data_IF_035908609640
#
_entry.id   IF_035908609640
#
_cell.length_a   1.000
_cell.length_b   1.000
_cell.length_c   1.000
_cell.angle_alpha   90.00
_cell.angle_beta   90.00
_cell.angle_gamma   90.00
#
_symmetry.space_group_name_H-M   'P 1'
#
loop_
_entity.id
_entity.type
_entity.pdbx_description
1 polymer ?
#
# COMPACT_ATOMS: atom_id res chain seq x y z
N UNK A 1 56.66 47.56 0.57
CA UNK A 1 55.27 47.16 -0.35
C UNK A 1 55.47 45.72 -0.77
N UNK A 2 56.56 45.15 -1.22
CA UNK A 2 56.84 44.04 -1.91
C UNK A 2 55.53 42.65 -0.94
N UNK A 3 56.52 42.92 0.24
CA UNK A 3 56.08 42.22 1.43
C UNK A 3 54.50 41.56 1.67
N UNK A 4 53.93 42.99 1.73
CA UNK A 4 52.38 42.97 1.93
C UNK A 4 51.23 42.41 0.29
N UNK A 5 52.03 42.94 -0.61
CA UNK A 5 51.14 42.25 -2.26
C UNK A 5 51.46 40.78 -1.92
N UNK A 6 52.90 39.83 -1.21
CA UNK A 6 52.63 38.43 -1.40
C UNK A 6 51.93 37.85 -0.39
N UNK A 7 52.22 38.46 0.57
CA UNK A 7 50.82 37.66 1.75
C UNK A 7 49.19 37.99 1.34
N UNK A 8 49.05 39.25 0.53
CA UNK A 8 48.08 39.67 0.39
C UNK A 8 47.51 38.68 -1.12
N UNK A 9 48.07 37.95 -1.81
CA UNK A 9 48.33 37.47 -3.32
C UNK A 9 48.31 35.73 -2.61
N UNK A 10 48.87 35.15 -1.30
CA UNK A 10 48.96 33.98 -0.61
C UNK A 10 47.60 33.91 -0.15
N UNK A 11 46.90 34.69 0.41
CA UNK A 11 45.74 34.88 0.92
C UNK A 11 44.22 34.55 -0.13
N UNK A 12 44.30 35.16 -0.64
CA UNK A 12 43.63 35.43 -2.26
C UNK A 12 44.17 33.82 -2.93
N UNK A 13 44.51 33.03 -2.90
CA UNK A 13 45.15 31.93 -3.20
C UNK A 13 44.76 31.06 -2.33
N UNK A 14 44.97 31.42 -0.82
CA UNK A 14 44.13 30.11 0.38
C UNK A 14 43.01 30.07 -0.02
N UNK A 15 42.12 31.82 -0.17
CA UNK A 15 40.68 31.54 -0.23
C UNK A 15 39.53 30.64 -1.51
N UNK A 16 40.80 31.11 -3.13
CA UNK A 16 40.19 30.01 -3.80
C UNK A 16 40.54 28.26 -3.99
N UNK A 17 41.29 28.39 -3.45
CA UNK A 17 41.61 27.23 -3.19
C UNK A 17 40.57 26.07 -2.51
N UNK A 18 40.38 26.94 -1.12
CA UNK A 18 39.76 26.55 0.13
C UNK A 18 37.67 26.47 -0.87
N UNK A 19 37.40 27.24 -1.72
CA UNK A 19 36.05 27.40 -2.03
C UNK A 19 36.19 26.52 -3.37
N UNK A 20 37.36 26.35 -4.33
CA UNK A 20 36.70 25.35 -5.11
C UNK A 20 37.00 23.71 -4.27
N UNK A 21 38.01 23.66 -3.15
CA UNK A 21 37.73 22.11 -2.58
C UNK A 21 36.53 22.22 -1.67
N UNK A 22 35.47 23.52 -1.41
CA UNK A 22 34.17 23.00 -1.17
C UNK A 22 32.90 22.81 -2.14
N UNK A 23 33.25 23.59 -3.23
CA UNK A 23 32.53 22.99 -4.32
C UNK A 23 33.07 21.69 -4.89
N UNK A 24 34.19 20.92 -4.87
CA UNK A 24 33.78 19.75 -5.18
C UNK A 24 33.64 18.61 -4.32
N UNK A 25 33.43 19.03 -2.70
CA UNK A 25 33.17 17.95 -2.15
C UNK A 25 31.89 18.08 -2.39
N UNK A 26 30.73 19.24 -2.52
CA UNK A 26 29.57 19.51 -2.55
C UNK A 26 29.36 18.32 -3.86
N UNK A 27 30.07 18.51 -4.50
CA UNK A 27 29.63 17.84 -5.95
C UNK A 27 29.33 16.11 -5.98
N UNK A 28 30.34 16.00 -5.17
CA UNK A 28 30.97 14.64 -4.40
C UNK A 28 29.40 14.05 -3.93
N UNK A 29 29.11 14.82 -2.86
CA UNK A 29 28.03 14.54 -2.05
C UNK A 29 26.63 14.64 -2.78
N UNK A 30 26.57 15.48 -3.69
CA UNK A 30 25.46 15.28 -4.76
C UNK A 30 25.51 14.24 -5.60
N UNK A 31 26.72 14.25 -5.86
CA UNK A 31 26.78 12.47 -6.83
C UNK A 31 26.43 11.20 -6.18
N UNK A 32 26.75 11.43 -4.85
CA UNK A 32 26.62 10.01 -3.65
C UNK A 32 24.99 9.93 -3.73
N UNK A 33 24.34 11.14 -3.71
CA UNK A 33 22.65 11.48 -3.36
C UNK A 33 22.25 10.32 -4.58
N UNK A 34 22.79 11.08 -6.28
CA UNK A 34 22.31 10.60 -6.98
C UNK A 34 22.10 9.03 -7.31
N UNK A 35 23.46 8.51 -6.73
CA UNK A 35 23.28 7.49 -7.07
C UNK A 35 23.11 6.30 -6.04
N UNK A 36 22.67 6.93 -4.66
CA UNK A 36 22.37 6.42 -4.13
C UNK A 36 20.76 6.13 -4.40
N UNK A 37 20.22 7.11 -4.48
CA UNK A 37 18.57 6.94 -5.56
C UNK A 37 18.69 6.46 -6.38
N UNK A 38 19.51 5.96 -7.45
CA UNK A 38 19.36 5.02 -8.29
C UNK A 38 19.35 3.63 -8.28
N UNK A 39 20.47 3.52 -7.44
CA UNK A 39 20.51 2.57 -6.28
C UNK A 39 19.12 1.72 -5.94
N UNK A 40 18.44 2.80 -4.87
CA UNK A 40 16.97 2.48 -4.55
C UNK A 40 16.03 2.25 -5.28
N UNK A 41 15.99 3.06 -6.32
CA UNK A 41 15.20 2.68 -7.86
C UNK A 41 15.38 1.72 -8.22
N UNK A 42 16.21 1.08 -8.83
CA UNK A 42 16.35 -0.28 -9.18
C UNK A 42 16.07 -1.07 -8.10
N UNK A 43 17.06 -0.97 -7.26
CA UNK A 43 16.31 -2.04 -6.17
C UNK A 43 14.95 -2.55 -5.73
N UNK A 44 14.04 -1.26 -5.90
CA UNK A 44 12.45 -1.45 -5.83
C UNK A 44 11.95 -1.99 -7.27
N UNK A 45 12.45 -1.88 -7.99
CA UNK A 45 12.10 -2.12 -9.62
C UNK A 45 12.04 -3.65 -9.58
N UNK A 46 13.58 -4.18 -9.11
CA UNK A 46 13.47 -5.83 -8.91
C UNK A 46 12.92 -6.40 -8.19
N UNK A 47 12.73 -5.44 -6.89
CA UNK A 47 11.73 -6.45 -5.88
C UNK A 47 10.57 -6.27 -6.58
N UNK A 48 9.95 -5.66 -7.06
CA UNK A 48 8.31 -5.32 -7.89
C UNK A 48 8.32 -6.39 -9.21
N UNK A 49 9.57 -6.28 -10.06
CA UNK A 49 9.34 -7.59 -11.01
C UNK A 49 9.17 -9.05 -9.95
N UNK A 50 10.12 -9.65 -9.17
CA UNK A 50 10.00 -10.65 -8.47
C UNK A 50 9.05 -10.47 -7.60
N UNK A 51 8.57 -9.79 -7.04
CA UNK A 51 6.69 -10.02 -6.86
C UNK A 51 6.02 -10.42 -7.72
N UNK A 52 5.99 -9.79 -8.63
CA UNK A 52 5.20 -9.97 -10.13
C UNK A 52 5.22 -11.30 -10.39
N UNK A 53 6.53 -11.46 -10.45
CA UNK A 53 6.86 -13.17 -10.98
C UNK A 53 6.48 -14.23 -10.16
N UNK A 54 6.83 -13.61 -8.96
CA UNK A 54 6.09 -14.90 -7.85
C UNK A 54 4.72 -15.09 -7.43
N UNK A 55 4.06 -13.72 -7.89
CA UNK A 55 2.57 -14.22 -7.99
C UNK A 55 1.53 -14.88 -9.06
N UNK A 56 2.58 -14.53 -10.24
CA UNK A 56 2.16 -15.25 -11.95
C UNK A 56 2.55 -16.86 -11.34
N UNK A 57 3.66 -17.34 -10.38
CA UNK A 57 3.68 -18.72 -10.02
C UNK A 57 2.72 -19.28 -9.34
N UNK A 58 2.60 -18.84 -8.28
CA UNK A 58 1.33 -18.82 -7.35
C UNK A 58 -0.24 -19.20 -7.94
N UNK A 59 -0.25 -18.40 -8.88
CA UNK A 59 -1.86 -18.66 -9.70
C UNK A 59 -1.78 -19.91 -10.66
N UNK A 60 -0.27 -19.55 -11.51
CA UNK A 60 -0.27 -20.67 -12.54
C UNK A 60 -0.19 -22.44 -11.92
N UNK A 61 0.73 -22.71 -11.49
CA UNK A 61 1.09 -23.79 -10.23
C UNK A 61 0.35 -24.13 -8.80
N UNK A 62 0.18 -23.47 -7.93
CA UNK A 62 -0.60 -23.93 -6.93
C UNK A 62 -2.13 -23.49 -6.97
N UNK A 63 -2.27 -22.04 -7.41
CA UNK A 63 -4.04 -22.22 -8.09
C UNK A 63 -4.27 -23.58 -9.06
N UNK A 64 -4.20 -23.64 -9.91
CA UNK A 64 -4.74 -24.61 -10.85
C UNK A 64 -4.81 -26.01 -10.15
N UNK A 65 -3.85 -26.55 -9.26
CA UNK A 65 -3.59 -27.43 -8.86
C UNK A 65 -4.88 -27.54 -7.13
N UNK A 66 -4.99 -26.82 -6.76
CA UNK A 66 -5.80 -26.59 -5.78
C UNK A 66 -7.43 -26.70 -6.37
N UNK A 67 -7.66 -25.82 -7.58
CA UNK A 67 -9.01 -25.96 -8.30
C UNK A 67 -9.04 -27.15 -8.85
N UNK A 68 -8.35 -27.94 -9.12
CA UNK A 68 -8.51 -29.43 -9.66
C UNK A 68 -8.77 -30.33 -8.32
N UNK A 69 -7.84 -30.18 -7.35
CA UNK A 69 -8.49 -31.00 -5.89
C UNK A 69 -10.06 -30.63 -5.50
N UNK A 70 -10.47 -29.44 -5.99
CA UNK A 70 -11.62 -28.58 -5.56
C UNK A 70 -12.54 -29.58 -6.15
N UNK A 71 -12.28 -29.61 -8.07
CA UNK A 71 -13.29 -30.43 -8.30
C UNK A 71 -13.34 -31.41 -8.62
N UNK A 72 -12.26 -32.25 -8.23
CA UNK A 72 -12.11 -33.99 -7.48
C UNK A 72 -13.27 -33.97 -6.40
N UNK A 73 -13.14 -33.38 -5.15
CA UNK A 73 -13.97 -33.84 -3.94
C UNK A 73 -15.41 -33.22 -4.27
N UNK A 74 -15.46 -31.82 -5.13
CA UNK A 74 -17.35 -32.05 -5.83
C UNK A 74 -17.71 -33.12 -6.35
N UNK A 75 -16.81 -33.75 -7.18
CA UNK A 75 -17.28 -34.88 -7.80
C UNK A 75 -17.39 -36.33 -7.21
N UNK A 76 -16.56 -36.35 -6.25
CA UNK A 76 -16.65 -37.61 -5.30
C UNK A 76 -17.92 -37.10 -4.23
N UNK A 77 -18.30 -36.27 -4.12
CA UNK A 77 -19.79 -35.39 -3.40
C UNK A 77 -20.68 -35.80 -4.22
N UNK A 78 -20.98 -35.50 -5.25
CA UNK A 78 -21.85 -35.99 -6.20
C UNK A 78 -22.26 -37.10 -6.83
N UNK A 79 -20.98 -38.43 -6.71
CA UNK A 79 -21.03 -39.88 -6.38
C UNK A 79 -21.47 -40.26 -5.81
N UNK A 80 -22.01 -40.03 -4.92
CA UNK A 80 -22.00 -40.18 -3.13
C UNK A 80 -21.51 -41.98 -2.98
N UNK A 81 -20.19 -41.82 -3.59
CA UNK A 81 -19.78 -43.23 -3.42
C UNK A 81 -19.53 -43.78 -1.97
N UNK A 82 -19.04 -42.72 -1.43
CA UNK A 82 -18.49 -42.87 0.25
C UNK A 82 -19.83 -41.84 1.08
N UNK A 83 -20.73 -42.54 1.50
CA UNK A 83 -21.71 -41.79 2.19
C UNK A 83 -20.99 -41.25 3.33
N UNK A 84 -20.08 -42.47 3.94
CA UNK A 84 -19.82 -42.25 5.89
C UNK A 84 -18.69 -41.34 5.88
N UNK A 85 -18.30 -40.70 5.08
CA UNK A 85 -16.95 -39.99 4.77
C UNK A 85 -17.47 -38.42 3.89
N UNK A 86 -18.68 -38.66 3.84
CA UNK A 86 -18.77 -37.10 2.83
C UNK A 86 -18.75 -35.95 3.39
N UNK A 87 -19.42 -35.74 5.14
CA UNK A 87 -18.60 -34.83 5.81
C UNK A 87 -17.55 -34.22 5.83
N UNK A 88 -17.00 -35.51 5.98
CA UNK A 88 -15.42 -34.63 6.25
C UNK A 88 -14.60 -34.21 4.52
N UNK A 89 -15.32 -34.68 3.33
CA UNK A 89 -14.92 -34.36 2.02
C UNK A 89 -15.23 -33.06 1.98
N UNK A 90 -16.80 -32.99 2.44
CA UNK A 90 -17.42 -31.48 2.50
C UNK A 90 -16.06 -30.77 2.91
N UNK A 91 -16.11 -30.80 4.30
CA UNK A 91 -14.83 -29.74 4.76
C UNK A 91 -13.57 -29.75 4.70
N UNK A 92 -13.11 -30.53 3.72
CA UNK A 92 -12.21 -30.23 3.07
C UNK A 92 -12.39 -29.23 1.76
N UNK A 93 -13.35 -29.87 1.31
CA UNK A 93 -13.67 -29.09 0.11
C UNK A 93 -13.92 -27.27 0.61
N UNK A 94 -14.20 -27.26 1.42
CA UNK A 94 -14.29 -26.15 2.33
C UNK A 94 -12.91 -25.82 2.08
N UNK A 95 -12.32 -26.43 2.82
CA UNK A 95 -10.60 -25.53 3.31
C UNK A 95 -9.85 -25.04 1.89
N UNK A 96 -10.21 -25.82 1.37
CA UNK A 96 -9.43 -26.08 -0.36
C UNK A 96 -9.94 -25.04 -1.09
N UNK A 97 -11.08 -24.75 -0.95
CA UNK A 97 -12.26 -23.10 -1.78
C UNK A 97 -11.70 -21.98 -0.79
N UNK A 98 -11.14 -21.87 0.09
CA UNK A 98 -10.75 -21.01 1.56
C UNK A 98 -9.68 -21.08 0.90
N UNK A 99 -8.45 -21.97 0.84
CA UNK A 99 -7.20 -21.75 0.56
C UNK A 99 -6.97 -21.05 -0.97
N UNK A 100 -8.02 -21.55 -1.99
CA UNK A 100 -7.96 -21.28 -2.96
C UNK A 100 -8.07 -19.45 -3.01
N UNK A 101 -9.16 -18.80 -2.66
CA UNK A 101 -9.43 -17.49 -2.33
C UNK A 101 -8.53 -16.78 -1.53
N UNK A 102 -7.93 -17.24 -0.84
CA UNK A 102 -6.15 -16.55 0.18
C UNK A 102 -5.28 -16.58 -0.92
N UNK A 103 -4.79 -17.62 -2.02
CA UNK A 103 -4.24 -17.71 -2.57
C UNK A 103 -4.52 -16.80 -3.76
N UNK A 104 -5.45 -16.48 -4.14
CA UNK A 104 -6.12 -15.55 -5.52
C UNK A 104 -6.25 -14.10 -4.68
N UNK A 105 -5.88 -13.90 -3.82
CA UNK A 105 -6.22 -12.31 -3.24
C UNK A 105 -4.71 -12.40 -3.00
N UNK A 106 -3.91 -13.27 -2.73
CA UNK A 106 -2.04 -13.02 -2.33
C UNK A 106 -1.44 -12.64 -3.82
N UNK A 107 -2.11 -13.61 -4.69
CA UNK A 107 -1.77 -13.40 -6.11
C UNK A 107 -1.74 -12.08 -7.05
N UNK A 108 -3.52 -11.35 -6.62
CA UNK A 108 -3.29 -10.20 -6.86
C UNK A 108 -2.96 -9.28 -6.01
N UNK A 109 -2.60 -9.20 -5.03
CA UNK A 109 -1.33 -8.24 -4.27
C UNK A 109 -0.17 -8.53 -5.02
N UNK A 110 0.58 -9.69 -5.36
CA UNK A 110 1.49 -9.17 -5.77
C UNK A 110 1.87 -9.25 -7.69
N UNK A 111 0.87 -9.02 -8.33
CA UNK A 111 0.46 -8.66 -9.67
C UNK A 111 0.19 -7.51 -10.02
N UNK A 112 0.62 -6.44 -9.68
CA UNK A 112 0.75 -5.00 -9.63
C UNK A 112 0.03 -4.27 -11.23
N UNK A 113 -0.09 -5.29 -12.21
CA UNK A 113 -0.12 -4.82 -13.63
C UNK A 113 -1.24 -3.91 -13.52
N UNK A 114 -2.45 -3.82 -13.05
CA UNK A 114 -3.19 -3.27 -13.06
C UNK A 114 -3.27 -1.91 -12.66
N UNK A 115 -2.68 -1.84 -11.80
CA UNK A 115 -2.48 -0.42 -11.06
C UNK A 115 -1.77 0.59 -11.84
N UNK A 116 -0.57 0.23 -12.55
CA UNK A 116 -0.23 1.08 -13.70
C UNK A 116 -1.47 1.95 -14.62
N UNK A 117 -2.54 0.99 -15.06
CA UNK A 117 -3.11 1.17 -16.01
C UNK A 117 -4.54 2.03 -16.24
N UNK A 118 -5.00 1.46 -14.11
CA UNK A 118 -5.75 2.09 -14.07
C UNK A 118 -6.35 3.85 -13.21
N UNK A 119 -7.05 4.48 -13.34
CA UNK A 119 -6.90 5.66 -12.63
C UNK A 119 -7.20 5.37 -10.96
N UNK A 120 -6.63 5.95 -10.16
CA UNK A 120 -6.92 5.90 -8.55
C UNK A 120 -8.17 5.38 -8.44
N UNK A 121 -9.60 6.13 -8.79
CA UNK A 121 -10.57 6.63 -8.83
C UNK A 121 -11.44 5.22 -8.93
N UNK A 122 -11.59 4.70 -10.35
CA UNK A 122 -11.26 2.99 -10.52
C UNK A 122 -10.86 2.26 -9.46
N UNK A 123 -9.60 1.91 -9.34
CA UNK A 123 -9.16 1.30 -8.42
C UNK A 123 -9.89 1.21 -6.94
N UNK A 124 -9.97 2.22 -6.35
CA UNK A 124 -10.76 2.10 -5.01
C UNK A 124 -12.44 2.00 -5.42
N UNK A 125 -12.81 2.40 -6.05
CA UNK A 125 -14.57 2.07 -6.48
C UNK A 125 -14.40 0.41 -6.90
N UNK A 126 -13.60 -0.67 -7.51
CA UNK A 126 -13.46 -1.82 -7.41
C UNK A 126 -13.46 -2.39 -6.15
N UNK A 127 -12.82 -1.81 -5.44
CA UNK A 127 -12.37 -2.42 -4.20
C UNK A 127 -13.84 -1.87 -3.61
N UNK A 128 -14.56 -1.07 -3.38
CA UNK A 128 -15.83 -0.70 -3.23
C UNK A 128 -16.51 -1.72 -2.89
N UNK A 129 -16.96 -1.92 -4.60
CA UNK A 129 -17.84 -2.59 -5.32
C UNK A 129 -17.93 -4.20 -4.86
N UNK A 130 -16.56 -4.74 -4.65
CA UNK A 130 -16.33 -5.86 -4.59
C UNK A 130 -16.82 -6.15 -2.67
N UNK A 131 -15.95 -5.18 -1.93
CA UNK A 131 -16.60 -5.30 -0.59
C UNK A 131 -18.45 -5.73 -0.40
N UNK A 132 -19.10 -4.11 -1.04
CA UNK A 132 -20.54 -4.42 -1.00
C UNK A 132 -21.13 -5.47 -1.94
N UNK A 133 -20.62 -6.41 -2.54
CA UNK A 133 -21.48 -7.50 -3.00
C UNK A 133 -20.91 -8.52 -1.82
N UNK A 134 -20.16 -8.62 -0.50
CA UNK A 134 -20.48 -9.39 0.03
C UNK A 134 -21.47 -8.86 1.09
N UNK A 135 -21.98 -7.89 1.33
CA UNK A 135 -22.99 -7.32 2.00
C UNK A 135 -22.91 -7.58 3.77
N UNK A 136 -21.69 -7.53 4.14
CA UNK A 136 -20.87 -7.68 5.37
C UNK A 136 -21.48 -5.81 5.79
N UNK A 137 -20.42 -5.36 4.98
CA UNK A 137 -20.94 -3.91 5.64
C UNK A 137 -20.67 -3.02 3.87
N UNK A 138 -21.52 -1.94 4.59
CA UNK A 138 -21.95 -1.01 3.23
C UNK A 138 -20.43 0.22 3.10
N UNK A 139 -20.12 0.05 1.93
CA UNK A 139 -18.92 1.25 1.99
C UNK A 139 -19.32 2.15 0.37
N UNK A 140 -19.08 3.80 1.35
CA UNK A 140 -19.41 4.56 0.27
C UNK A 140 -18.00 5.45 0.06
N UNK A 141 -17.72 5.63 -1.50
CA UNK A 141 -16.65 6.33 -1.90
C UNK A 141 -16.90 7.66 -3.08
N UNK A 142 -16.44 9.06 -2.39
CA UNK A 142 -16.83 10.14 -2.68
C UNK A 142 -14.97 10.74 -3.34
N UNK A 143 -15.70 11.31 -4.38
CA UNK A 143 -14.11 12.38 -4.82
C UNK A 143 -14.96 13.86 -5.16
N UNK A 144 -13.78 14.66 -5.62
CA UNK A 144 -14.17 15.94 -5.50
C UNK A 144 -13.79 16.44 -7.17
N UNK A 145 -13.02 15.27 -7.36
CA UNK A 145 -12.09 15.78 -8.64
C UNK A 145 -12.56 14.89 -9.94
N UNK A 146 -11.77 15.57 -11.90
CA UNK A 146 -12.78 14.35 -12.47
C UNK A 146 -11.73 13.63 -13.01
N UNK A 147 -9.98 14.01 -12.68
CA UNK A 147 -9.10 13.40 -13.16
C UNK A 147 -8.05 13.94 -12.11
N UNK A 148 -7.37 12.95 -11.35
CA UNK A 148 -6.06 12.81 -10.52
C UNK A 148 -4.92 12.09 -10.81
N UNK A 149 -3.57 12.42 -11.60
CA UNK A 149 -2.50 12.16 -12.14
C UNK A 149 -1.87 11.30 -11.20
N UNK A 150 -1.89 10.37 -10.94
CA UNK A 150 -0.57 10.04 -9.61
C UNK A 150 -0.13 8.87 -10.25
N UNK A 151 1.75 8.94 -10.09
CA UNK A 151 2.43 7.71 -10.03
C UNK A 151 1.89 6.83 -9.47
N UNK A 152 2.31 5.63 -10.17
CA UNK A 152 2.18 4.21 -9.64
C UNK A 152 2.39 3.73 -8.27
N UNK A 153 3.69 4.57 -7.39
CA UNK A 153 3.81 4.81 -6.05
C UNK A 153 2.85 5.09 -5.34
N UNK A 154 2.20 5.94 -5.61
CA UNK A 154 0.65 7.06 -5.06
C UNK A 154 -0.15 5.96 -4.97
N UNK A 155 -0.82 5.42 -6.27
CA UNK A 155 -1.86 4.55 -6.58
C UNK A 155 -1.53 3.22 -5.39
N UNK A 156 -0.90 2.94 -5.53
CA UNK A 156 -0.25 1.53 -4.77
C UNK A 156 -0.60 1.81 -3.69
N UNK A 157 0.03 3.10 -2.37
CA UNK A 157 -0.18 3.34 -1.59
C UNK A 157 -1.34 3.60 -1.06
N UNK A 158 -2.26 4.25 -2.13
CA UNK A 158 -3.61 4.52 -1.79
C UNK A 158 -4.55 3.59 -1.26
N UNK A 159 -4.60 3.19 -2.45
CA UNK A 159 -4.75 1.46 -2.77
C UNK A 159 -4.53 0.43 -1.49
N UNK A 160 -4.00 -0.25 -1.24
CA UNK A 160 -3.33 -0.90 -0.59
C UNK A 160 -3.55 -0.49 1.43
N UNK A 161 -3.82 1.14 1.68
CA UNK A 161 -4.17 1.55 2.62
C UNK A 161 -5.59 1.34 2.78
N UNK A 162 -6.43 1.51 1.81
CA UNK A 162 -8.10 1.66 1.54
C UNK A 162 -8.13 0.30 1.81
N UNK A 163 -7.44 -0.83 1.24
CA UNK A 163 -7.45 -2.32 1.72
C UNK A 163 -7.67 -2.74 2.71
N UNK A 164 -6.46 -2.28 3.20
CA UNK A 164 -6.22 -2.41 4.99
C UNK A 164 -7.02 -1.94 5.80
N UNK A 165 -7.47 -0.93 5.98
CA UNK A 165 -8.50 -0.05 6.64
C UNK A 165 -9.71 -0.79 6.40
N UNK A 166 -10.49 -0.86 5.56
CA UNK A 166 -11.84 -2.12 4.99
C UNK A 166 -11.59 -3.51 5.19
N UNK A 167 -10.56 -4.34 5.62
CA UNK A 167 -10.68 -5.58 6.10
C UNK A 167 -10.29 -5.38 7.58
N UNK A 168 -9.34 -4.47 8.29
CA UNK A 168 -9.47 -4.03 9.58
C UNK A 168 -11.28 -3.38 10.08
N UNK A 169 -11.52 -2.54 9.55
CA UNK A 169 -13.30 -2.50 9.67
C UNK A 169 -14.12 -4.03 9.67
N UNK A 170 -13.98 -4.26 8.59
CA UNK A 170 -15.04 -5.65 8.81
C UNK A 170 -14.27 -6.81 9.85
N UNK A 171 -13.62 -6.98 9.99
CA UNK A 171 -12.79 -7.99 11.16
C UNK A 171 -12.83 -7.58 12.10
N UNK A 172 -12.56 -6.66 13.04
CA UNK A 172 -12.43 -6.16 13.71
C UNK A 172 -13.32 -5.08 14.55
N UNK A 173 -14.12 -3.87 13.79
CA UNK A 173 -14.42 -3.11 14.11
C UNK A 173 -16.29 -3.19 14.20
N UNK A 174 -16.42 -4.42 13.44
CA UNK A 174 -18.36 -4.81 13.62
C UNK A 174 -19.04 -3.69 12.69
N UNK A 175 -18.00 -2.93 11.75
CA UNK A 175 -19.11 -1.63 11.64
C UNK A 175 -20.24 -1.73 10.53
N UNK A 176 -20.96 -1.54 10.71
CA UNK A 176 -22.35 -1.51 9.54
C UNK A 176 -21.38 -0.26 8.23
N UNK A 177 -21.09 0.88 8.67
CA UNK A 177 -21.06 1.27 7.03
C UNK A 177 -19.33 1.86 7.32
N UNK A 178 -18.44 2.12 6.42
CA UNK A 178 -17.44 2.95 5.71
C UNK A 178 -17.68 3.36 4.91
N UNK A 179 -16.90 5.32 5.12
CA UNK A 179 -17.14 6.33 4.49
C UNK A 179 -16.08 6.40 3.68
N UNK A 180 -15.17 6.44 2.22
CA UNK A 180 -13.99 6.85 2.18
C UNK A 180 -14.30 8.22 1.04
N UNK A 181 -13.64 9.20 1.09
CA UNK A 181 -13.39 10.25 0.21
C UNK A 181 -12.06 10.61 -0.08
N UNK A 182 -11.85 10.75 -1.35
CA UNK A 182 -10.73 10.87 -2.02
C UNK A 182 -11.00 12.93 -2.42
N UNK A 183 -10.16 13.84 -1.74
CA UNK A 183 -10.13 15.12 -2.24
C UNK A 183 -9.00 15.75 -2.96
N UNK A 184 -8.86 16.88 -3.55
CA UNK A 184 -8.12 17.73 -4.02
C UNK A 184 -8.15 19.09 -3.22
N UNK A 185 -7.63 19.78 -3.03
CA UNK A 185 -7.56 21.55 -2.70
C UNK A 185 -6.15 21.90 -3.11
N UNK A 186 -6.01 23.69 -2.47
CA UNK A 186 -5.10 24.51 -3.08
C UNK A 186 -3.99 23.93 -1.97
N UNK A 187 -4.14 23.75 -0.72
CA UNK A 187 -3.07 22.98 0.01
C UNK A 187 -2.54 21.77 -0.33
N UNK A 188 -3.47 20.85 -0.36
CA UNK A 188 -3.51 19.90 -0.26
C UNK A 188 -3.30 18.78 -2.24
N UNK A 189 -2.45 18.16 -2.06
CA UNK A 189 -2.17 17.47 -3.71
C UNK A 189 -3.39 16.46 -3.89
N UNK A 190 -3.43 15.68 -3.03
CA UNK A 190 -4.59 15.18 -2.45
C UNK A 190 -4.67 14.63 -0.96
N UNK A 191 -5.87 14.20 -0.54
CA UNK A 191 -6.49 14.12 0.31
C UNK A 191 -7.45 12.71 0.71
N UNK A 192 -6.65 11.48 1.65
CA UNK A 192 -7.71 10.75 1.74
C UNK A 192 -8.26 10.45 3.04
N UNK A 193 -9.63 10.60 3.00
CA UNK A 193 -9.99 10.45 4.52
C UNK A 193 -10.72 8.75 4.60
N UNK A 194 -10.79 7.61 5.85
CA UNK A 194 -11.26 7.03 5.83
C UNK A 194 -12.33 6.72 7.23
N UNK A 195 -13.55 6.37 7.70
CA UNK A 195 -14.13 6.30 8.51
C UNK A 195 -14.89 5.09 8.72
N UNK A 196 -14.59 4.66 9.41
CA UNK A 196 -16.09 3.45 9.46
C UNK A 196 -16.54 4.38 11.24
N UNK A 197 -17.96 3.42 11.32
CA UNK A 197 -19.17 3.66 12.17
C UNK A 197 -18.92 2.26 13.50
N UNK A 198 -17.77 1.60 13.63
CA UNK A 198 -17.89 0.39 13.95
C UNK A 198 -17.90 0.54 15.47
N UNK A 199 -16.99 -0.31 16.82
CA UNK A 199 -16.79 -0.47 17.77
C UNK A 199 -15.56 0.56 18.44
N UNK A 200 -14.92 1.42 17.40
CA UNK A 200 -13.37 1.59 17.80
C UNK A 200 -12.31 1.00 18.71
N UNK A 201 -11.48 1.66 19.10
CA UNK A 201 -10.79 1.23 20.01
C UNK A 201 -9.75 2.13 20.93
N UNK A 202 -9.28 1.27 22.15
CA UNK A 202 -7.86 2.26 22.33
C UNK A 202 -6.89 2.10 21.85
N UNK A 203 -6.11 3.64 21.44
CA UNK A 203 -5.07 4.19 20.69
C UNK A 203 -3.83 3.16 21.32
N UNK A 204 -3.96 4.08 22.71
CA UNK A 204 -2.54 3.59 23.84
C UNK A 204 -3.16 1.69 24.05
N UNK A 205 -3.44 1.22 23.36
CA UNK A 205 -3.70 -0.53 23.99
C UNK A 205 -2.98 -0.93 22.71
N UNK A 206 -3.14 -0.31 21.46
CA UNK A 206 -2.79 -1.13 20.50
C UNK A 206 -1.91 -0.92 19.72
N UNK A 207 -0.96 0.35 20.06
CA UNK A 207 0.44 0.75 18.78
C UNK A 207 1.07 -0.01 19.75
N UNK A 208 1.35 -0.96 20.34
CA UNK A 208 2.39 -2.10 20.78
C UNK A 208 2.36 -3.24 19.70
N UNK A 209 1.03 -3.61 19.44
CA UNK A 209 0.42 -4.99 18.36
C UNK A 209 0.23 -5.31 17.26
N UNK A 210 -0.38 -3.71 16.77
CA UNK A 210 -1.17 -3.68 15.56
C UNK A 210 -0.17 -3.68 13.98
N UNK A 211 0.34 -5.03 13.73
CA UNK A 211 0.80 -4.98 12.44
C UNK A 211 0.64 -3.95 10.87
N UNK A 212 -0.86 -4.28 10.93
CA UNK A 212 -1.72 -3.57 9.67
C UNK A 212 -1.65 -1.97 10.09
N UNK A 213 -1.84 -1.41 11.61
CA UNK A 213 -1.47 -0.19 11.17
C UNK A 213 -0.18 0.77 11.35
N UNK A 214 0.67 0.18 11.82
CA UNK A 214 2.49 0.47 11.85
C UNK A 214 2.41 0.00 10.26
N UNK A 215 1.76 -0.56 9.01
CA UNK A 215 2.38 -0.83 7.68
C UNK A 215 1.07 0.32 6.91
N UNK A 216 0.50 1.06 7.35
CA UNK A 216 -0.43 2.02 6.84
C UNK A 216 0.65 3.50 7.37
N UNK A 217 0.78 3.57 8.49
CA UNK A 217 2.11 4.49 8.62
C UNK A 217 2.98 4.07 8.08
N UNK A 218 3.57 3.38 7.74
CA UNK A 218 5.05 3.21 6.95
C UNK A 218 5.10 3.57 5.43
N UNK A 219 3.27 3.33 4.86
CA UNK A 219 3.35 3.30 3.42
C UNK A 219 3.16 5.09 3.35
N UNK A 220 2.11 5.39 4.51
CA UNK A 220 2.43 6.83 3.99
C UNK A 220 3.68 7.69 4.04
N UNK A 221 4.63 7.40 4.79
CA UNK A 221 5.77 8.01 5.28
C UNK A 221 6.69 7.91 3.66
N UNK A 222 6.62 6.84 3.10
CA UNK A 222 7.06 6.78 2.29
C UNK A 222 6.92 7.56 0.90
N UNK A 223 5.99 7.96 0.79
CA UNK A 223 5.28 8.86 -0.44
C UNK A 223 5.33 10.60 0.34
N UNK A 224 6.01 10.35 1.58
CA UNK A 224 5.84 11.67 2.33
C UNK A 224 4.28 12.14 2.69
N UNK A 225 3.69 11.11 2.48
CA UNK A 225 2.62 12.27 3.22
C UNK A 225 2.17 12.45 4.68
N UNK A 226 1.45 13.24 4.99
CA UNK A 226 1.06 13.06 6.84
C UNK A 226 0.01 12.28 6.87
N UNK A 227 0.53 11.45 7.57
CA UNK A 227 -0.64 10.23 8.60
C UNK A 227 -0.92 10.62 10.00
N UNK A 228 -2.27 10.35 10.12
CA UNK A 228 -3.48 10.75 10.63
C UNK A 228 -4.59 9.44 11.28
N UNK A 229 -4.61 9.19 12.21
CA UNK A 229 -5.57 8.00 12.80
C UNK A 229 -5.98 8.68 14.85
N UNK A 230 -7.72 8.42 14.11
CA UNK A 230 -8.13 8.62 15.37
C UNK A 230 -9.36 7.47 15.85
N UNK A 231 -8.99 6.97 16.72
CA UNK A 231 -10.17 5.99 17.03
C UNK A 231 -10.69 5.89 18.46
N UNK A 232 -11.85 6.38 19.22
CA UNK A 232 -12.50 6.03 20.37
C UNK A 232 -13.69 4.56 20.29
N UNK A 233 -13.23 3.90 21.56
CA UNK A 233 -14.49 3.08 21.71
C UNK A 233 -16.13 3.42 21.85
N UNK A 234 -16.84 2.89 20.83
CA UNK A 234 -18.04 2.99 20.38
C UNK A 234 -17.97 4.15 19.39
N UNK A 235 -17.43 4.86 18.85
CA UNK A 235 -16.88 6.19 18.32
C UNK A 235 -16.51 5.60 16.82
N UNK A 236 -15.98 4.48 16.50
CA UNK A 236 -15.55 4.00 15.04
C UNK A 236 -14.01 4.67 15.39
N UNK A 237 -13.71 4.70 13.85
CA UNK A 237 -12.20 4.45 13.49
C UNK A 237 -12.14 5.63 12.56
N UNK A 238 -11.60 6.38 12.11
CA UNK A 238 -11.20 7.75 11.34
C UNK A 238 -9.75 7.87 11.14
N UNK A 239 -9.12 7.68 9.81
CA UNK A 239 -7.67 7.44 9.35
C UNK A 239 -7.74 9.10 8.18
N UNK A 240 -7.19 9.56 8.35
CA UNK A 240 -6.68 11.07 7.24
C UNK A 240 -5.31 10.64 6.64
N UNK A 241 -5.39 10.70 5.53
CA UNK A 241 -3.96 10.84 4.96
C UNK A 241 -3.75 12.01 4.08
N UNK A 242 -2.57 12.82 4.08
CA UNK A 242 -2.36 13.93 3.31
C UNK A 242 -1.44 14.27 2.49
N UNK A 243 -1.09 14.44 1.20
CA UNK A 243 -0.50 14.83 0.59
C UNK A 243 -0.17 16.38 0.29
N UNK A 244 0.50 16.82 0.96
CA UNK A 244 0.57 18.97 1.13
C UNK A 244 1.37 18.79 -0.80
N UNK A 245 0.98 20.04 -1.32
CA UNK A 245 1.44 20.50 -2.56
C UNK A 245 2.97 20.91 -2.02
N UNK A 246 4.10 20.87 -2.45
CA UNK A 246 5.33 21.24 -2.36
C UNK A 246 5.49 22.93 -3.10
N UNK A 247 5.53 23.51 -2.51
CA UNK A 247 5.36 25.10 -2.70
C UNK A 247 6.58 25.53 -3.44
#
# INVERSE_FOLDING_TARGET
MFFVLFVAAVMVYIRKYRQRKKEYLNEIEVKNEIHKRELLATQLEIQQATMQQIGRELHDNIGQKLTLVSLYTQQLLYENKVPEVSERIDQVSQIINQSLQDLRSLSKTLTDDNINQKEIVTLIQEEVDNTNAFKKCHVDFKHNFQQLDLGFVHKNVLLRITQEFIQNSIKHAHCKNIFISLNTSEEALWELNIKDDGIGFDQSSVRSNGIGLTNMENRARIIGADFSLESKEQLGTTLNIILKRQA
#
